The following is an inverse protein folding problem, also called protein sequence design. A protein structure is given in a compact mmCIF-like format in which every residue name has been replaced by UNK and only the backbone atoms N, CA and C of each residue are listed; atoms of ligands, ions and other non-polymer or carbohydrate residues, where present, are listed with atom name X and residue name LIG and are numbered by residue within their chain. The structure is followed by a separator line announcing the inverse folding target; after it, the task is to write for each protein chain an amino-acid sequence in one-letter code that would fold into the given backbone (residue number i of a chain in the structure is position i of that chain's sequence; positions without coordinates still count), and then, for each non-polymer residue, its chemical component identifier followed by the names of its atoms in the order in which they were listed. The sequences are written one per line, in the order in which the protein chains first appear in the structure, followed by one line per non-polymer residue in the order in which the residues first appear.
data_IF_448730282484
#
_entry.id   IF_448730282484
#
_cell.length_a   1.000
_cell.length_b   1.000
_cell.length_c   1.000
_cell.angle_alpha   90.00
_cell.angle_beta   90.00
_cell.angle_gamma   90.00
#
_symmetry.space_group_name_H-M   'P 1'
#
loop_
_entity.id
_entity.type
_entity.pdbx_description
1 polymer ?
#
# COMPACT_ATOMS: atom_id res chain seq x y z
N UNK A 1 -20.22 -25.60 6.83
CA UNK A 1 -18.86 -25.85 5.45
C UNK A 1 -19.28 -24.73 4.89
N UNK A 2 -20.38 -23.40 5.23
CA UNK A 2 -20.32 -22.60 3.79
C UNK A 2 -19.44 -21.24 4.90
N UNK A 3 -19.48 -21.05 5.80
CA UNK A 3 -18.85 -19.82 6.42
C UNK A 3 -17.25 -19.68 6.04
N UNK A 4 -16.74 -20.18 5.87
CA UNK A 4 -14.89 -20.38 5.16
C UNK A 4 -14.79 -19.90 3.71
N UNK A 5 -15.92 -20.15 2.90
CA UNK A 5 -16.08 -19.31 1.23
C UNK A 5 -15.97 -18.18 1.23
N UNK A 6 -17.06 -17.49 2.17
CA UNK A 6 -17.18 -16.34 2.24
C UNK A 6 -16.06 -15.31 3.02
N UNK A 7 -15.52 -16.03 3.83
CA UNK A 7 -14.03 -14.82 4.48
C UNK A 7 -13.64 -14.68 3.48
N UNK A 8 -13.14 -15.92 2.70
CA UNK A 8 -11.90 -15.91 2.05
C UNK A 8 -12.39 -15.00 0.55
N UNK A 9 -13.84 -14.54 0.16
CA UNK A 9 -13.76 -13.48 -0.85
C UNK A 9 -14.07 -12.24 -0.12
N UNK A 10 -14.09 -11.84 1.49
CA UNK A 10 -14.00 -10.72 1.76
C UNK A 10 -13.04 -10.40 2.20
N UNK A 11 -11.84 -10.75 2.54
CA UNK A 11 -10.31 -10.71 2.57
C UNK A 11 -9.90 -10.18 1.42
N UNK A 12 -10.17 -11.28 0.07
CA UNK A 12 -9.39 -10.93 -1.18
C UNK A 12 -10.28 -9.70 -1.89
N UNK A 13 -11.85 -9.19 -1.52
CA UNK A 13 -12.37 -7.89 -1.45
C UNK A 13 -11.40 -6.92 -1.34
N UNK A 14 -10.63 -7.14 -0.18
CA UNK A 14 -10.53 -5.86 0.67
C UNK A 14 -9.01 -5.64 0.30
N UNK A 15 -8.33 -6.75 -0.24
CA UNK A 15 -6.74 -6.99 -0.83
C UNK A 15 -6.73 -5.79 -2.14
N UNK A 16 -7.85 -5.83 -2.92
CA UNK A 16 -8.33 -5.71 -4.31
C UNK A 16 -8.52 -4.11 -3.98
N UNK A 17 -9.34 -3.50 -2.95
CA UNK A 17 -9.77 -2.35 -2.51
C UNK A 17 -8.33 -1.41 -2.34
N UNK A 18 -7.56 -2.38 -1.64
CA UNK A 18 -6.24 -1.67 -0.86
C UNK A 18 -5.38 -1.56 -2.33
N UNK A 19 -5.06 -2.30 -2.90
CA UNK A 19 -4.54 -2.68 -4.14
C UNK A 19 -5.05 -1.29 -5.60
N UNK A 20 -6.67 -0.57 -5.19
CA UNK A 20 -6.81 0.39 -6.48
C UNK A 20 -6.32 1.59 -5.45
N UNK A 21 -6.21 1.68 -4.10
CA UNK A 21 -6.15 3.02 -3.73
C UNK A 21 -4.45 3.30 -3.67
N UNK A 22 -4.13 1.94 -3.37
CA UNK A 22 -2.09 2.26 -4.10
C UNK A 22 -1.94 2.51 -5.28
N UNK A 23 -2.58 2.35 -6.23
CA UNK A 23 -2.34 2.48 -7.99
C UNK A 23 -2.91 4.32 -7.58
N UNK A 24 -3.37 4.31 -7.32
CA UNK A 24 -4.15 6.02 -7.31
C UNK A 24 -2.88 6.63 -7.02
N UNK A 25 -2.47 6.18 -5.40
CA UNK A 25 -1.72 7.13 -4.82
C UNK A 25 -0.03 7.14 -5.54
N UNK A 26 0.15 5.79 -6.19
CA UNK A 26 1.68 6.33 -6.81
C UNK A 26 1.45 6.92 -8.43
N UNK A 27 -0.06 6.96 -8.63
CA UNK A 27 -0.27 8.08 -9.71
C UNK A 27 0.05 9.01 -9.88
N UNK A 28 -0.41 9.97 -8.57
CA UNK A 28 -0.51 11.20 -7.90
C UNK A 28 1.09 11.42 -7.92
N UNK A 29 1.74 10.22 -7.40
CA UNK A 29 3.71 10.56 -6.70
C UNK A 29 3.80 11.06 -8.37
N UNK A 30 3.09 10.98 -9.38
CA UNK A 30 3.70 11.17 -10.87
C UNK A 30 4.98 9.74 -11.35
N UNK A 31 5.00 9.47 -10.71
CA UNK A 31 6.02 8.29 -11.17
C UNK A 31 5.44 7.75 -12.45
N UNK A 32 6.31 7.48 -13.79
CA UNK A 32 5.85 6.70 -15.22
C UNK A 32 6.33 5.27 -14.59
N UNK A 33 5.54 4.82 -14.53
CA UNK A 33 5.02 3.17 -14.20
C UNK A 33 3.86 2.60 -15.50
N UNK A 34 3.54 1.55 -16.20
CA UNK A 34 2.71 1.28 -16.89
C UNK A 34 1.79 0.45 -15.92
N UNK A 35 0.79 0.44 -16.55
CA UNK A 35 -0.95 0.17 -16.01
C UNK A 35 -0.76 -1.71 -15.45
N UNK A 36 0.58 -2.75 -16.12
CA UNK A 36 1.11 -4.01 -15.30
C UNK A 36 1.57 -4.00 -14.79
N UNK A 37 2.52 -2.97 -14.96
CA UNK A 37 3.52 -3.18 -13.51
C UNK A 37 3.08 -2.55 -12.59
N UNK A 38 1.94 -1.64 -12.49
CA UNK A 38 1.43 -0.68 -11.55
C UNK A 38 0.24 -1.88 -10.71
N UNK A 39 -0.43 -2.71 -11.83
CA UNK A 39 -1.51 -3.39 -11.32
C UNK A 39 -0.56 -4.51 -10.61
N UNK A 40 0.55 -5.16 -10.79
CA UNK A 40 1.49 -5.73 -9.90
C UNK A 40 1.98 -5.86 -9.02
N UNK A 41 2.56 -4.62 -8.73
CA UNK A 41 3.13 -3.56 -8.15
C UNK A 41 2.07 -3.61 -6.51
N UNK A 42 0.83 -3.31 -6.62
CA UNK A 42 0.05 -2.72 -6.05
C UNK A 42 -1.06 -3.87 -5.58
N UNK A 43 -0.62 -5.16 -6.12
CA UNK A 43 -1.51 -5.95 -5.44
C UNK A 43 0.07 -6.92 -4.72
N UNK A 44 1.05 -7.02 -4.86
CA UNK A 44 2.08 -7.26 -4.20
C UNK A 44 1.97 -6.39 -2.66
N UNK A 45 1.86 -4.99 -2.81
CA UNK A 45 1.86 -3.95 -1.47
C UNK A 45 0.25 -4.22 -1.02
N UNK A 46 -0.48 -4.51 -1.37
CA UNK A 46 -1.55 -5.09 -0.83
C UNK A 46 -1.71 -6.43 0.03
N UNK A 47 -1.25 -7.38 -0.45
CA UNK A 47 -0.77 -8.93 0.11
C UNK A 47 0.30 -8.91 1.13
N UNK A 48 0.86 -7.65 1.17
CA UNK A 48 1.68 -6.93 2.69
C UNK A 48 1.45 -6.05 3.06
N UNK A 49 0.22 -5.54 3.24
CA UNK A 49 -0.20 -4.75 3.43
C UNK A 49 0.12 -4.38 5.57
N UNK A 50 0.43 -5.68 5.53
CA UNK A 50 0.84 -5.62 7.33
C UNK A 50 2.13 -5.05 7.50
N UNK A 51 3.25 -5.59 6.87
CA UNK A 51 4.49 -5.65 6.68
C UNK A 51 4.60 -3.92 6.23
N UNK A 52 4.25 -3.58 5.19
CA UNK A 52 4.04 -2.51 4.82
C UNK A 52 3.54 -1.55 5.95
N UNK A 53 2.90 -1.55 6.90
CA UNK A 53 2.31 -0.81 7.80
C UNK A 53 3.63 -0.25 8.92
N UNK A 54 3.86 -1.23 9.43
CA UNK A 54 5.29 -1.01 10.05
C UNK A 54 6.11 -0.69 9.83
N UNK A 55 6.60 -0.71 8.41
CA UNK A 55 7.52 0.04 7.65
C UNK A 55 7.22 1.77 7.54
N UNK A 56 5.54 1.93 7.29
CA UNK A 56 5.61 3.15 7.46
C UNK A 56 5.03 3.99 8.46
N UNK A 57 5.06 3.23 9.46
CA UNK A 57 5.10 3.66 11.12
C UNK A 57 5.60 4.84 11.74
N UNK A 58 6.95 4.60 11.56
CA UNK A 58 8.24 5.46 11.78
C UNK A 58 8.32 6.51 11.05
N UNK A 59 7.68 6.35 9.49
CA UNK A 59 8.35 7.24 8.93
C UNK A 59 6.96 8.56 9.08
N UNK A 60 6.01 8.12 9.20
CA UNK A 60 5.12 8.88 9.70
C UNK A 60 5.21 9.93 10.91
N UNK A 61 6.30 9.15 11.91
CA UNK A 61 6.57 10.06 12.88
C UNK A 61 7.79 10.90 12.54
N UNK A 62 8.83 10.81 11.77
CA UNK A 62 9.70 11.58 10.94
C UNK A 62 8.98 12.87 10.29
N UNK A 63 7.57 12.76 9.40
CA UNK A 63 6.89 14.07 8.88
C UNK A 63 6.66 15.02 9.90
N UNK A 64 6.30 14.69 10.85
CA UNK A 64 4.95 15.16 11.74
C UNK A 64 6.11 15.66 13.10
N UNK A 65 7.17 15.51 12.62
CA UNK A 65 8.75 16.17 13.88
C UNK A 65 9.27 17.66 13.45
N UNK A 66 8.69 18.58 13.29
CA UNK A 66 8.89 19.31 12.76
C UNK A 66 11.19 19.81 13.01
N UNK A 67 11.70 19.33 13.83
CA UNK A 67 12.94 19.40 13.93
C UNK A 67 14.06 18.11 13.60
N UNK A 68 13.37 17.39 12.31
CA UNK A 68 14.05 16.50 11.73
C UNK A 68 14.23 17.15 10.29
N UNK A 69 15.62 17.40 10.41
CA UNK A 69 16.24 17.76 8.67
C UNK A 69 16.65 16.70 8.53
N UNK A 70 15.52 15.93 7.22
CA UNK A 70 15.91 15.30 6.35
C UNK A 70 17.01 16.00 5.29
N UNK A 71 18.06 15.23 5.68
CA UNK A 71 19.36 15.76 5.28
C UNK A 71 19.64 14.99 3.61
N UNK A 72 19.46 16.19 2.68
CA UNK A 72 19.72 15.61 0.90
C UNK A 72 21.03 15.19 1.05
N UNK A 73 21.43 13.88 0.85
CA UNK A 73 22.59 13.63 0.27
C UNK A 73 22.98 13.61 -1.15
#
# INVERSE_FOLDING_TARGET
MQDKLKYHADAYDKMLDAAAELADLIEQGGIKINEYDLEELTIFLAVNAHVLRDILKPVKSLIHNPDIKINPA
#
